data_IF_149723277353
#
_entry.id   IF_149723277353
#
_cell.length_a   1.000
_cell.length_b   1.000
_cell.length_c   1.000
_cell.angle_alpha   90.00
_cell.angle_beta   90.00
_cell.angle_gamma   90.00
#
_symmetry.space_group_name_H-M   'P 1'
#
loop_
_entity.id
_entity.type
_entity.pdbx_description
1 polymer ?
#
# COMPACT_ATOMS: atom_id res chain seq x y z
N UNK A 1 -40.20 -25.53 37.16
CA UNK A 1 -38.89 -26.40 37.14
C UNK A 1 -38.08 -26.30 35.67
N UNK A 2 -37.84 -26.21 34.84
CA UNK A 2 -36.72 -25.37 34.49
C UNK A 2 -35.76 -26.82 34.61
N UNK A 3 -35.45 -26.64 32.81
CA UNK A 3 -33.64 -26.60 32.61
C UNK A 3 -33.83 -25.66 31.22
N UNK A 4 -32.77 -25.04 31.66
CA UNK A 4 -32.78 -24.08 30.68
C UNK A 4 -31.82 -24.55 29.88
N UNK A 5 -32.12 -24.42 28.38
CA UNK A 5 -31.19 -24.66 27.63
C UNK A 5 -30.22 -23.65 27.51
N UNK A 6 -28.81 -24.03 27.29
CA UNK A 6 -27.27 -23.83 27.30
C UNK A 6 -27.01 -23.23 25.71
N UNK A 7 -27.25 -22.16 25.38
CA UNK A 7 -26.82 -22.36 23.64
C UNK A 7 -25.75 -21.09 23.88
N UNK A 8 -24.22 -21.85 24.08
CA UNK A 8 -23.05 -21.68 24.86
C UNK A 8 -21.98 -22.15 24.29
N UNK A 9 -21.58 -22.81 23.10
CA UNK A 9 -20.61 -22.95 22.50
C UNK A 9 -20.87 -23.73 21.18
N UNK A 10 -21.53 -22.92 20.43
CA UNK A 10 -20.91 -23.61 18.89
C UNK A 10 -20.66 -21.95 17.95
N UNK A 11 -19.81 -21.23 18.38
CA UNK A 11 -19.68 -20.15 17.24
C UNK A 11 -17.83 -19.81 17.58
N UNK A 12 -17.47 -21.26 18.15
CA UNK A 12 -15.84 -20.94 18.36
C UNK A 12 -15.17 -21.56 16.95
N UNK A 13 -15.94 -22.50 15.98
CA UNK A 13 -15.35 -23.24 14.90
C UNK A 13 -15.43 -22.52 13.39
N UNK A 14 -15.47 -21.44 13.31
CA UNK A 14 -16.10 -20.77 11.83
C UNK A 14 -15.16 -20.07 11.70
N UNK A 15 -13.92 -19.14 12.56
CA UNK A 15 -13.53 -18.65 12.27
C UNK A 15 -11.71 -18.68 11.82
N UNK A 16 -12.09 -19.98 11.07
CA UNK A 16 -10.36 -20.13 10.23
C UNK A 16 -10.81 -20.86 8.98
N UNK A 17 -10.87 -19.85 7.99
CA UNK A 17 -10.96 -20.10 6.93
C UNK A 17 -9.87 -19.60 6.26
N UNK A 18 -9.05 -20.12 5.38
CA UNK A 18 -7.50 -21.11 4.57
C UNK A 18 -7.00 -19.08 4.16
N UNK A 19 -8.10 -18.61 3.33
CA UNK A 19 -7.51 -17.36 2.35
C UNK A 19 -7.35 -16.00 2.95
N UNK A 20 -7.59 -15.37 3.96
CA UNK A 20 -7.09 -14.28 4.55
C UNK A 20 -6.33 -14.35 6.05
N UNK A 21 -6.04 -15.67 6.29
CA UNK A 21 -4.75 -16.10 6.83
C UNK A 21 -3.74 -15.85 5.94
N UNK A 22 -4.23 -16.43 4.62
CA UNK A 22 -3.11 -16.02 3.40
C UNK A 22 -2.23 -14.77 2.81
N UNK A 23 -3.47 -13.57 2.88
CA UNK A 23 -3.27 -12.42 3.01
C UNK A 23 -2.50 -11.88 4.33
N UNK A 24 -2.91 -11.98 5.03
CA UNK A 24 -2.50 -12.00 6.90
C UNK A 24 -0.97 -12.49 6.61
N UNK A 25 -1.05 -13.70 6.04
CA UNK A 25 0.21 -14.67 6.25
C UNK A 25 1.09 -13.87 5.23
N UNK A 26 0.78 -13.51 4.11
CA UNK A 26 1.69 -12.78 2.93
C UNK A 26 2.27 -11.24 3.76
N UNK A 27 1.20 -10.59 4.42
CA UNK A 27 1.69 -9.12 4.67
C UNK A 27 2.86 -9.77 5.64
N UNK A 28 2.70 -10.93 6.41
CA UNK A 28 3.71 -11.09 7.69
C UNK A 28 4.51 -11.67 7.17
N UNK A 29 4.58 -12.43 5.75
CA UNK A 29 5.88 -13.02 5.19
C UNK A 29 6.54 -11.66 4.49
N UNK A 30 5.89 -10.60 3.74
CA UNK A 30 6.75 -9.62 3.37
C UNK A 30 6.96 -8.91 4.70
N UNK A 31 6.65 -8.46 6.01
CA UNK A 31 7.40 -7.78 7.26
C UNK A 31 8.39 -9.03 7.44
N UNK A 32 8.35 -10.18 7.39
CA UNK A 32 9.68 -11.32 7.88
C UNK A 32 10.56 -11.51 6.43
N UNK A 33 10.25 -11.01 5.09
CA UNK A 33 10.97 -11.10 4.44
C UNK A 33 11.89 -9.87 4.70
N UNK A 34 11.59 -8.66 4.79
CA UNK A 34 12.21 -7.57 5.20
C UNK A 34 12.87 -7.65 6.35
N UNK A 35 12.57 -8.23 7.04
CA UNK A 35 13.30 -8.17 8.67
C UNK A 35 14.69 -8.89 8.41
N UNK A 36 14.06 -10.30 7.63
CA UNK A 36 15.71 -11.03 7.00
C UNK A 36 16.46 -10.47 6.43
N UNK A 37 16.03 -9.76 5.14
CA UNK A 37 16.64 -9.20 4.38
C UNK A 37 17.61 -7.75 5.00
N UNK A 38 16.43 -6.75 5.94
CA UNK A 38 17.27 -6.07 6.72
C UNK A 38 18.34 -6.50 8.01
N UNK A 39 18.35 -7.76 8.63
CA UNK A 39 19.57 -7.93 9.26
C UNK A 39 20.09 -8.84 8.25
N UNK A 40 20.44 -9.35 7.19
CA UNK A 40 21.53 -9.61 6.15
C UNK A 40 22.11 -8.37 6.10
N UNK A 41 22.01 -7.12 5.58
CA UNK A 41 22.00 -5.80 4.96
C UNK A 41 22.83 -5.26 6.00
N UNK A 42 22.69 -4.85 7.67
CA UNK A 42 23.12 -4.38 8.39
C UNK A 42 24.72 -4.57 8.55
N UNK A 43 25.04 -6.06 8.84
CA UNK A 43 26.32 -6.18 9.00
C UNK A 43 27.22 -5.82 7.83
N UNK A 44 26.66 -5.52 6.58
CA UNK A 44 27.27 -5.58 5.20
C UNK A 44 27.97 -4.16 5.37
N UNK A 45 26.77 -3.07 5.66
CA UNK A 45 27.88 -1.41 5.71
C UNK A 45 29.03 -1.11 5.99
N UNK A 46 29.48 -0.51 5.19
CA UNK A 46 30.84 0.14 5.26
C UNK A 46 30.79 1.07 6.48
N UNK A 47 31.72 0.76 7.32
CA UNK A 47 31.75 1.59 8.27
C UNK A 47 31.69 3.02 8.05
N UNK A 48 31.10 3.91 8.52
CA UNK A 48 30.94 5.18 8.31
C UNK A 48 29.52 5.41 7.50
N UNK A 49 28.63 4.19 6.94
CA UNK A 49 27.76 4.65 6.43
C UNK A 49 26.59 5.05 7.62
N UNK A 50 25.28 5.47 6.69
CA UNK A 50 23.93 5.47 7.30
C UNK A 50 23.06 5.08 6.27
N UNK A 51 22.33 4.04 6.73
CA UNK A 51 21.07 3.50 6.12
C UNK A 51 20.17 4.34 6.78
N UNK A 52 19.04 5.00 5.73
CA UNK A 52 17.63 5.53 6.19
C UNK A 52 16.67 5.17 5.95
N UNK A 53 15.57 5.06 6.55
CA UNK A 53 14.24 3.76 6.44
C UNK A 53 13.17 4.82 6.85
N UNK A 54 12.60 5.64 5.58
CA UNK A 54 11.70 6.45 6.03
C UNK A 54 10.22 5.92 5.56
N UNK A 55 8.84 5.94 6.07
CA UNK A 55 7.45 5.70 5.58
C UNK A 55 7.21 6.96 4.43
N UNK A 56 6.79 6.82 3.68
CA UNK A 56 6.46 7.50 2.75
C UNK A 56 5.85 8.55 3.16
N UNK A 57 5.71 9.84 3.21
CA UNK A 57 4.78 10.62 4.08
C UNK A 57 3.56 11.12 3.25
N UNK A 58 3.49 10.95 2.08
CA UNK A 58 2.80 10.61 1.71
C UNK A 58 1.80 9.96 1.18
N UNK A 59 2.37 8.05 1.37
CA UNK A 59 1.85 6.98 1.20
C UNK A 59 1.08 6.73 2.70
N UNK A 60 1.56 7.70 3.72
CA UNK A 60 0.84 7.81 5.15
C UNK A 60 -0.28 8.72 5.68
N UNK A 61 -0.45 9.58 4.69
CA UNK A 61 -0.91 10.95 4.61
C UNK A 61 -1.21 11.99 5.57
N UNK A 62 0.52 11.61 5.61
CA UNK A 62 1.33 12.69 6.87
C UNK A 62 2.02 14.00 6.09
N UNK A 63 1.79 14.55 5.28
CA UNK A 63 1.83 15.84 4.52
C UNK A 63 3.80 15.57 4.77
N UNK A 64 4.05 16.65 5.62
CA UNK A 64 5.53 16.98 5.61
C UNK A 64 6.38 16.10 6.71
N UNK A 65 5.62 15.16 7.74
CA UNK A 65 6.09 14.47 8.74
C UNK A 65 6.53 12.89 8.48
N UNK A 66 7.73 13.24 8.58
CA UNK A 66 8.93 12.01 8.18
C UNK A 66 8.49 10.88 9.38
N UNK A 67 7.71 9.86 9.30
CA UNK A 67 8.29 8.75 10.22
C UNK A 67 9.61 7.73 10.13
N UNK A 68 10.18 7.69 10.37
CA UNK A 68 11.67 7.19 10.11
C UNK A 68 12.54 6.53 10.88
N UNK A 69 13.55 5.88 10.35
CA UNK A 69 14.65 5.21 11.22
C UNK A 69 15.71 5.03 10.71
N UNK A 70 16.83 5.85 11.17
CA UNK A 70 18.11 5.56 10.51
C UNK A 70 19.06 4.87 11.36
N UNK A 71 20.24 4.53 10.66
CA UNK A 71 21.36 3.20 11.17
C UNK A 71 22.17 4.02 10.70
N UNK A 72 23.64 4.36 11.53
CA UNK A 72 24.75 4.62 11.17
C UNK A 72 25.84 3.25 12.10
N UNK A 73 26.80 2.73 11.13
CA UNK A 73 27.78 1.39 11.01
C UNK A 73 28.54 2.65 11.61
N UNK A 74 29.48 2.78 12.92
CA UNK A 74 29.96 3.35 14.06
C UNK A 74 31.89 2.74 13.63
N UNK A 75 32.80 3.57 13.80
CA UNK A 75 34.39 3.51 13.66
C UNK A 75 34.64 1.88 14.00
N UNK A 76 34.22 1.67 15.25
CA UNK A 76 34.29 0.22 15.88
C UNK A 76 33.39 -0.98 15.28
N UNK A 77 32.97 -0.43 14.06
CA UNK A 77 31.93 -1.48 13.61
C UNK A 77 30.41 -2.15 14.50
N UNK A 78 30.02 -1.07 14.97
CA UNK A 78 29.29 -1.10 16.12
C UNK A 78 27.92 -0.53 15.63
N UNK A 79 26.95 -0.96 15.53
CA UNK A 79 25.44 -0.49 14.28
C UNK A 79 24.61 0.75 15.48
N UNK A 80 24.47 1.88 15.36
CA UNK A 80 23.62 2.66 15.86
C UNK A 80 22.69 2.95 15.33
N UNK A 81 20.97 3.07 15.77
CA UNK A 81 20.01 2.93 15.37
C UNK A 81 19.41 4.15 16.13
N UNK A 82 18.71 5.13 15.53
CA UNK A 82 17.84 6.36 15.75
C UNK A 82 16.19 6.01 15.19
N UNK A 83 15.46 6.90 16.19
CA UNK A 83 14.20 6.47 15.51
C UNK A 83 13.52 7.98 16.21
N UNK A 84 13.25 8.38 14.55
CA UNK A 84 12.06 10.31 15.19
C UNK A 84 11.18 9.88 16.09
N UNK A 85 11.43 11.40 16.83
CA UNK A 85 10.49 11.51 18.13
C UNK A 85 9.60 12.50 17.78
N UNK A 86 8.90 12.92 19.00
CA UNK A 86 7.92 14.74 18.45
C UNK A 86 9.04 15.36 18.53
N UNK A 87 9.97 15.65 18.62
CA UNK A 87 10.55 16.86 18.50
C UNK A 87 10.63 17.43 16.85
N UNK A 88 10.86 16.41 16.17
CA UNK A 88 11.13 16.42 14.71
C UNK A 88 9.49 15.73 14.15
N UNK A 89 8.58 15.61 14.60
CA UNK A 89 7.31 15.60 14.50
C UNK A 89 6.19 17.06 14.57
N UNK A 90 5.81 17.38 13.06
CA UNK A 90 4.85 18.42 13.63
C UNK A 90 3.76 18.37 14.72
N UNK A 91 3.01 19.43 15.59
CA UNK A 91 2.04 18.80 16.47
C UNK A 91 0.67 17.78 15.93
N UNK A 92 0.60 17.91 14.98
CA UNK A 92 -0.67 17.49 14.69
C UNK A 92 -0.43 15.89 14.63
N UNK A 93 1.39 15.20 13.87
CA UNK A 93 1.34 14.12 13.49
C UNK A 93 2.47 13.72 15.24
N UNK A 94 2.40 14.60 16.09
CA UNK A 94 3.73 13.45 17.36
C UNK A 94 2.72 12.35 17.44
N UNK A 95 3.64 11.40 17.74
CA UNK A 95 3.64 9.93 18.60
C UNK A 95 2.65 10.34 20.33
N UNK A 96 1.77 9.64 20.48
CA UNK A 96 0.36 9.83 21.49
C UNK A 96 1.40 8.57 22.23
N UNK A 97 0.87 8.80 23.62
CA UNK A 97 1.59 8.80 24.70
C UNK A 97 1.74 7.03 24.91
N UNK A 98 0.77 6.25 24.22
CA UNK A 98 0.73 4.67 24.18
C UNK A 98 2.08 4.22 23.23
N UNK A 99 2.07 5.10 22.11
CA UNK A 99 3.47 4.70 21.04
C UNK A 99 4.51 5.37 21.29
N UNK A 100 4.98 6.28 22.40
CA UNK A 100 5.88 6.48 23.30
C UNK A 100 6.50 5.24 24.27
N UNK A 101 5.10 4.88 24.85
CA UNK A 101 5.61 3.89 25.76
C UNK A 101 5.63 2.27 25.33
N UNK A 102 5.75 2.08 23.69
CA UNK A 102 5.72 0.77 22.97
C UNK A 102 7.31 0.72 22.11
N UNK A 103 7.66 2.55 21.91
CA UNK A 103 8.92 2.62 21.83
C UNK A 103 10.03 2.08 23.12
N UNK A 104 9.64 2.51 24.04
CA UNK A 104 10.36 2.21 25.41
C UNK A 104 10.16 0.51 25.62
N UNK A 105 9.35 0.18 25.30
CA UNK A 105 8.99 -1.36 25.28
C UNK A 105 10.02 -2.37 24.44
N UNK A 106 9.71 -1.83 23.10
CA UNK A 106 10.86 -2.12 22.62
C UNK A 106 12.11 -2.01 22.22
N UNK A 107 12.54 -1.32 23.17
CA UNK A 107 14.22 -0.79 23.68
C UNK A 107 14.61 0.57 23.20
N UNK A 108 14.02 1.14 22.68
CA UNK A 108 14.23 2.61 22.37
C UNK A 108 14.65 2.71 23.82
N UNK A 109 15.81 3.94 24.02
CA UNK A 109 16.63 5.02 24.85
C UNK A 109 15.66 6.17 24.26
N UNK A 110 15.11 6.40 25.32
CA UNK A 110 14.56 7.82 25.19
C UNK A 110 15.34 9.19 24.42
N UNK A 111 14.87 9.83 23.70
CA UNK A 111 15.46 11.46 23.36
C UNK A 111 16.36 11.97 24.69
N UNK A 112 17.65 12.46 24.24
CA UNK A 112 18.54 12.65 25.12
C UNK A 112 19.24 11.71 26.59
N UNK A 113 18.88 10.25 26.30
CA UNK A 113 19.41 9.32 26.63
C UNK A 113 20.42 8.60 26.54
N UNK A 114 20.52 8.25 25.19
CA UNK A 114 21.86 7.82 24.55
C UNK A 114 23.03 9.05 23.95
N UNK A 115 23.99 8.97 24.39
CA UNK A 115 25.04 9.74 23.22
C UNK A 115 24.78 9.46 21.81
N UNK A 116 24.88 10.09 21.02
CA UNK A 116 24.86 10.30 19.44
C UNK A 116 23.25 9.85 18.78
N UNK A 117 22.21 9.63 19.48
CA UNK A 117 20.61 10.13 19.54
C UNK A 117 19.88 11.28 19.54
N UNK A 118 20.44 12.02 19.99
CA UNK A 118 20.02 13.67 20.24
C UNK A 118 18.67 13.65 20.34
N UNK A 119 17.65 14.04 20.07
CA UNK A 119 16.36 14.61 20.01
C UNK A 119 15.67 13.41 19.65
N UNK A 120 16.27 12.20 18.88
CA UNK A 120 15.72 11.13 18.35
C UNK A 120 15.62 10.16 19.82
N UNK A 121 14.90 8.73 19.24
CA UNK A 121 15.01 7.23 20.42
C UNK A 121 16.30 6.87 19.78
N UNK A 122 17.07 6.20 20.59
CA UNK A 122 18.52 5.75 20.54
C UNK A 122 18.53 4.26 20.89
N UNK A 123 19.27 3.69 20.08
CA UNK A 123 19.55 2.09 20.43
C UNK A 123 20.65 1.72 19.59
N UNK A 124 21.64 0.99 20.36
CA UNK A 124 23.11 0.12 20.11
C UNK A 124 22.67 -0.97 19.60
N UNK A 125 23.05 -1.99 18.86
CA UNK A 125 22.38 -3.47 18.89
C UNK A 125 23.71 -4.10 17.78
N UNK A 126 23.18 -5.48 18.27
CA UNK A 126 23.78 -6.35 16.66
C UNK A 126 22.83 -6.48 15.43
N UNK A 127 23.53 -6.51 14.71
CA UNK A 127 22.31 -6.59 13.38
C UNK A 127 20.79 -7.25 13.28
N UNK A 128 20.84 -8.73 13.60
CA UNK A 128 19.51 -9.16 13.75
C UNK A 128 18.95 -8.80 14.71
N UNK A 129 18.92 -8.41 15.90
CA UNK A 129 17.96 -7.53 17.19
C UNK A 129 17.88 -6.14 16.49
N UNK A 130 19.06 -5.64 16.24
CA UNK A 130 18.70 -4.03 15.39
C UNK A 130 17.33 -4.53 14.59
N UNK A 131 17.69 -5.36 13.56
CA UNK A 131 16.17 -5.31 11.97
C UNK A 131 14.82 -5.76 12.89
N UNK A 132 14.95 -6.49 13.70
CA UNK A 132 13.60 -6.76 14.91
C UNK A 132 13.03 -5.68 15.20
N UNK A 133 13.97 -4.89 15.65
CA UNK A 133 13.24 -3.64 16.53
C UNK A 133 12.84 -2.75 15.54
N UNK A 134 13.96 -2.05 14.42
CA UNK A 134 12.97 -1.61 13.41
C UNK A 134 12.04 -1.76 12.92
N UNK A 135 12.06 -3.16 12.53
CA UNK A 135 10.82 -3.82 11.82
C UNK A 135 9.61 -3.29 12.43
N UNK A 136 9.40 -3.56 13.61
CA UNK A 136 8.32 -3.55 14.59
C UNK A 136 7.75 -1.96 15.07
N UNK A 137 8.71 -1.23 15.05
CA UNK A 137 9.05 0.34 15.17
C UNK A 137 8.10 0.77 13.82
N UNK A 138 8.58 0.57 12.63
CA UNK A 138 8.34 0.82 11.70
C UNK A 138 7.11 0.20 11.49
N UNK A 139 6.43 -1.28 11.82
CA UNK A 139 4.98 -1.59 11.26
C UNK A 139 3.58 -1.05 12.92
N UNK A 140 4.23 -1.14 13.87
CA UNK A 140 3.90 -1.53 14.96
C UNK A 140 3.40 -0.06 15.72
N UNK A 141 4.60 0.74 15.62
CA UNK A 141 4.44 2.01 16.00
C UNK A 141 4.14 3.34 15.04
N UNK A 142 5.06 3.35 13.44
CA UNK A 142 4.98 4.29 12.85
C UNK A 142 3.41 3.50 12.25
N UNK A 143 3.30 2.58 12.27
CA UNK A 143 1.61 2.43 11.69
C UNK A 143 2.19 1.72 9.81
N UNK A 144 3.28 1.63 9.64
CA UNK A 144 3.61 1.04 8.35
C UNK A 144 2.83 -0.14 8.36
N UNK A 145 1.76 -0.10 6.94
CA UNK A 145 0.96 -0.90 6.69
C UNK A 145 1.49 -2.03 5.87
N UNK A 146 2.71 -1.86 4.88
CA UNK A 146 3.28 -2.95 4.07
C UNK A 146 4.73 -2.31 4.10
N UNK A 147 5.72 -3.14 3.75
CA UNK A 147 6.94 -2.62 3.83
C UNK A 147 7.48 -1.80 2.26
N UNK A 148 6.42 -2.11 1.46
CA UNK A 148 6.08 -1.54 0.09
C UNK A 148 6.42 -0.03 0.47
N UNK A 149 5.28 0.69 1.37
CA UNK A 149 5.49 2.34 1.42
C UNK A 149 6.42 2.26 2.51
N UNK A 150 7.68 1.58 3.20
CA UNK A 150 9.22 1.90 2.95
C UNK A 150 9.57 2.83 1.63
N UNK A 151 10.33 3.74 1.89
CA UNK A 151 11.50 4.33 1.44
C UNK A 151 12.84 3.89 1.91
N UNK A 152 13.84 3.58 1.42
CA UNK A 152 15.26 3.31 1.95
C UNK A 152 16.03 3.82 0.92
N UNK A 153 17.30 4.46 1.53
CA UNK A 153 18.76 5.00 0.92
C UNK A 153 20.12 4.64 1.92
N UNK A 154 21.15 4.52 1.38
CA UNK A 154 22.34 4.97 2.06
C UNK A 154 23.60 5.32 1.56
N UNK A 155 23.92 6.35 2.37
CA UNK A 155 25.33 6.82 1.76
C UNK A 155 26.12 6.74 2.97
N UNK A 156 27.40 6.96 2.33
CA UNK A 156 29.03 7.19 3.28
C UNK A 156 28.76 8.32 3.51
N UNK A 157 30.08 8.62 4.32
CA UNK A 157 30.31 9.87 5.24
C UNK A 157 30.76 11.14 4.06
N UNK A 158 30.77 10.46 2.81
CA UNK A 158 30.96 11.92 1.49
C UNK A 158 29.58 12.30 0.84
N UNK A 159 28.63 11.65 1.15
CA UNK A 159 27.24 11.78 1.09
C UNK A 159 26.90 10.75 -0.37
N UNK A 160 28.08 9.65 -0.38
CA UNK A 160 27.78 8.84 -1.86
C UNK A 160 26.67 7.97 -1.66
N UNK A 161 26.45 7.67 -2.71
CA UNK A 161 25.52 6.22 -2.36
C UNK A 161 26.11 4.88 -2.47
N UNK A 162 25.90 4.24 -1.15
CA UNK A 162 25.89 3.09 -0.83
C UNK A 162 24.93 1.71 -1.58
N UNK A 163 25.34 1.00 -2.52
CA UNK A 163 24.60 0.03 -2.91
C UNK A 163 24.45 -0.94 -1.64
N UNK A 164 23.21 -1.31 -1.51
CA UNK A 164 22.96 -2.54 -0.54
C UNK A 164 21.74 -3.42 -1.05
N UNK A 165 21.80 -4.70 -0.68
CA UNK A 165 20.70 -5.64 -1.51
C UNK A 165 18.97 -5.21 -0.93
N UNK A 166 18.07 -6.03 -2.08
CA UNK A 166 16.92 -5.59 -1.63
C UNK A 166 16.44 -5.67 -0.62
N UNK A 167 15.91 -4.20 0.09
CA UNK A 167 15.26 -4.96 1.37
C UNK A 167 13.48 -5.77 1.31
N UNK A 168 13.40 -6.67 0.55
CA UNK A 168 12.11 -7.24 0.38
C UNK A 168 11.58 -6.20 -0.32
N UNK A 169 9.84 -5.88 -0.15
CA UNK A 169 9.35 -4.82 -1.42
C UNK A 169 9.78 -3.50 -0.99
N UNK A 170 10.31 -2.82 0.24
CA UNK A 170 10.70 -1.71 0.41
C UNK A 170 11.07 -1.00 -0.52
N UNK A 171 10.74 -0.16 -1.04
CA UNK A 171 11.48 0.76 -2.58
C UNK A 171 12.60 1.48 -2.28
N UNK A 172 13.62 1.37 -2.82
CA UNK A 172 15.00 2.61 -3.11
C UNK A 172 14.44 3.90 -3.27
N UNK A 173 15.44 4.51 -2.84
CA UNK A 173 15.00 6.01 -3.47
C UNK A 173 14.99 6.16 -4.75
N UNK A 174 16.24 5.77 -5.43
CA UNK A 174 16.16 6.05 -6.66
C UNK A 174 15.15 5.32 -7.82
N UNK A 175 14.58 4.14 -7.28
CA UNK A 175 13.70 3.30 -7.46
C UNK A 175 12.64 4.25 -7.89
N UNK A 176 12.21 4.80 -6.73
CA UNK A 176 11.29 5.74 -6.70
C UNK A 176 11.12 7.12 -8.19
N UNK A 177 11.88 7.31 -8.44
CA UNK A 177 12.40 8.12 -9.90
C UNK A 177 12.77 7.03 -11.02
N UNK A 178 13.20 6.02 -11.11
CA UNK A 178 13.13 4.78 -12.15
C UNK A 178 11.86 4.46 -13.05
N UNK A 179 10.46 4.03 -11.77
CA UNK A 179 9.50 3.46 -12.55
C UNK A 179 8.52 5.00 -12.94
N UNK A 180 8.49 5.84 -12.63
CA UNK A 180 7.79 6.92 -13.16
C UNK A 180 8.66 7.88 -13.50
N UNK A 181 8.85 8.26 -15.26
CA UNK A 181 9.71 9.26 -15.88
C UNK A 181 8.98 11.12 -14.75
N UNK A 182 10.12 11.00 -13.78
CA UNK A 182 9.51 11.81 -12.90
C UNK A 182 8.63 13.22 -13.11
N UNK A 183 7.04 12.85 -12.69
CA UNK A 183 6.08 13.48 -12.89
C UNK A 183 6.04 14.53 -12.39
N UNK A 184 6.39 14.61 -11.04
CA UNK A 184 6.75 15.71 -10.17
C UNK A 184 7.75 16.60 -10.84
N UNK A 185 8.77 16.36 -11.85
CA UNK A 185 9.38 17.39 -12.43
C UNK A 185 8.77 18.23 -13.90
N UNK A 186 7.48 17.22 -14.52
CA UNK A 186 7.05 17.79 -14.98
C UNK A 186 6.50 19.35 -14.54
N UNK A 187 6.43 20.43 -15.24
CA UNK A 187 5.67 21.57 -14.02
C UNK A 187 4.29 21.48 -13.94
N UNK A 188 3.82 20.56 -13.38
CA UNK A 188 2.51 20.47 -13.26
C UNK A 188 1.59 20.70 -12.01
N UNK A 189 2.23 21.61 -11.59
CA UNK A 189 1.67 22.33 -10.10
C UNK A 189 0.83 23.55 -10.52
N UNK A 190 0.30 23.89 -11.56
CA UNK A 190 0.02 24.55 -12.67
C UNK A 190 -1.85 23.55 -13.20
N UNK A 191 -1.66 22.04 -13.23
CA UNK A 191 -2.90 21.12 -14.23
C UNK A 191 -3.72 20.76 -13.07
N UNK A 192 -4.66 20.92 -13.37
CA UNK A 192 -6.20 20.00 -12.93
C UNK A 192 -6.00 18.56 -12.23
N UNK A 193 -6.64 17.89 -11.55
CA UNK A 193 -6.51 16.82 -11.30
C UNK A 193 -6.48 15.66 -12.36
N UNK A 194 -7.42 16.19 -13.15
CA UNK A 194 -8.18 15.08 -14.29
C UNK A 194 -6.54 15.24 -14.99
N UNK A 195 -6.31 16.59 -16.13
CA UNK A 195 -5.42 16.08 -16.69
C UNK A 195 -4.01 15.25 -15.99
N UNK A 196 -3.39 15.94 -15.09
CA UNK A 196 -2.58 15.06 -14.03
C UNK A 196 -2.63 13.23 -13.91
N UNK A 197 -3.90 12.53 -13.44
CA UNK A 197 -3.95 11.49 -13.59
C UNK A 197 -4.11 11.16 -15.01
N UNK A 198 -3.97 11.56 -16.20
CA UNK A 198 -3.91 10.94 -17.46
C UNK A 198 -2.91 11.22 -17.76
N UNK A 199 -2.04 11.94 -17.33
CA UNK A 199 -0.57 11.73 -17.95
C UNK A 199 0.38 10.47 -16.89
N UNK A 200 -0.94 10.39 -15.68
CA UNK A 200 -0.13 8.85 -14.93
C UNK A 200 -0.47 7.76 -15.94
N UNK A 201 -1.77 7.74 -16.29
CA UNK A 201 -2.06 6.86 -16.83
C UNK A 201 -1.65 6.12 -17.92
N UNK A 202 -1.65 7.10 -18.92
CA UNK A 202 -0.77 7.05 -20.19
C UNK A 202 0.61 6.48 -20.14
N UNK A 203 1.24 7.08 -19.45
CA UNK A 203 2.73 6.63 -18.85
C UNK A 203 2.78 5.19 -18.53
N UNK A 204 1.44 4.55 -17.78
CA UNK A 204 1.59 3.70 -16.76
C UNK A 204 1.25 2.15 -18.59
N UNK A 205 0.76 3.01 -19.13
CA UNK A 205 -0.17 2.21 -19.75
C UNK A 205 0.76 2.52 -21.48
N UNK A 206 2.12 2.79 -21.71
CA UNK A 206 2.95 3.28 -22.74
C UNK A 206 2.35 3.98 -23.92
N UNK A 207 1.42 4.81 -23.90
CA UNK A 207 0.20 5.19 -24.73
C UNK A 207 0.30 6.52 -24.19
N UNK A 208 -0.33 7.38 -25.67
CA UNK A 208 -0.56 8.57 -25.41
C UNK A 208 -2.04 9.17 -24.62
N UNK A 209 -1.49 10.06 -23.94
CA UNK A 209 -2.70 10.53 -22.77
C UNK A 209 -4.06 11.34 -24.41
N UNK A 210 -3.89 11.41 -25.09
CA UNK A 210 -5.21 11.54 -25.96
C UNK A 210 -5.54 10.18 -26.25
N UNK A 211 -4.95 9.20 -26.75
CA UNK A 211 -5.52 7.67 -26.86
C UNK A 211 -5.91 6.97 -25.70
N UNK A 212 -6.09 7.22 -24.78
CA UNK A 212 -6.67 6.85 -23.39
C UNK A 212 -8.19 6.51 -23.86
N UNK A 213 -8.73 5.28 -23.58
CA UNK A 213 -10.10 5.25 -23.70
C UNK A 213 -10.89 6.01 -22.55
N UNK A 214 -11.70 6.52 -23.01
CA UNK A 214 -12.22 7.48 -21.91
C UNK A 214 -14.06 7.37 -22.28
N UNK A 215 -14.53 6.72 -21.34
CA UNK A 215 -16.25 6.29 -21.58
C UNK A 215 -17.04 7.85 -21.49
N UNK A 216 -18.30 7.69 -21.68
CA UNK A 216 -19.03 9.21 -21.58
C UNK A 216 -19.61 9.69 -20.21
N UNK A 217 -18.57 9.06 -18.83
CA UNK A 217 -19.25 9.59 -18.03
C UNK A 217 -17.66 10.13 -17.68
N UNK A 218 -15.93 10.12 -18.44
CA UNK A 218 -14.88 10.55 -18.32
C UNK A 218 -14.25 9.42 -17.44
N UNK A 219 -14.70 8.37 -17.05
CA UNK A 219 -13.48 7.15 -16.97
C UNK A 219 -12.77 6.96 -17.65
N UNK A 220 -11.56 6.90 -17.49
CA UNK A 220 -10.33 6.28 -17.97
C UNK A 220 -10.31 4.76 -17.95
N UNK A 221 -10.58 3.99 -18.83
CA UNK A 221 -10.56 2.66 -19.03
C UNK A 221 -8.57 1.82 -19.30
N UNK A 222 -8.74 1.22 -18.13
CA UNK A 222 -7.51 0.03 -18.14
C UNK A 222 -7.43 -1.14 -18.37
N UNK A 223 -7.16 -2.08 -19.61
CA UNK A 223 -7.60 -3.46 -19.70
C UNK A 223 -6.10 -4.08 -18.79
N UNK A 224 -6.53 -4.69 -17.75
CA UNK A 224 -5.64 -5.20 -16.91
C UNK A 224 -5.71 -7.31 -16.99
N UNK A 225 -5.56 -8.48 -17.57
CA UNK A 225 -5.93 -9.34 -17.74
C UNK A 225 -6.95 -10.15 -18.01
N UNK A 226 -7.78 -10.28 -17.34
CA UNK A 226 -9.37 -10.92 -17.91
C UNK A 226 -9.94 -9.84 -17.36
N UNK A 227 -10.07 -8.81 -16.35
CA UNK A 227 -10.54 -7.81 -15.73
C UNK A 227 -10.36 -6.08 -16.52
N UNK A 228 -11.18 -5.73 -16.26
CA UNK A 228 -11.38 -3.89 -16.66
C UNK A 228 -11.17 -3.45 -15.49
N UNK A 229 -10.29 -2.42 -15.08
CA UNK A 229 -10.03 -1.22 -14.30
C UNK A 229 -10.86 0.30 -14.56
N UNK A 230 -10.76 0.86 -13.91
CA UNK A 230 -11.50 2.28 -14.41
C UNK A 230 -11.15 3.54 -13.37
N UNK A 231 -10.65 4.51 -13.74
CA UNK A 231 -10.31 5.51 -12.99
C UNK A 231 -11.02 6.94 -13.72
N UNK A 232 -11.37 7.15 -11.98
CA UNK A 232 -13.15 8.02 -12.06
C UNK A 232 -12.07 8.93 -11.43
N UNK A 233 -11.97 10.66 -11.89
CA UNK A 233 -11.34 12.00 -11.42
C UNK A 233 -13.00 12.24 -10.61
N UNK A 234 -12.63 12.98 -9.64
CA UNK A 234 -14.07 14.20 -8.34
C UNK A 234 -13.24 14.96 -8.24
N UNK A 235 -13.78 16.30 -8.50
CA UNK A 235 -13.44 17.68 -8.43
C UNK A 235 -13.41 18.11 -6.66
N UNK A 236 -14.80 17.36 -6.11
CA UNK A 236 -15.66 18.06 -5.28
C UNK A 236 -16.29 16.86 -4.25
N UNK A 237 -15.43 16.28 -3.16
CA UNK A 237 -14.02 16.92 -2.66
C UNK A 237 -13.49 16.14 -3.98
N UNK A 238 -11.72 16.59 -3.52
CA UNK A 238 -10.95 16.34 -4.89
C UNK A 238 -10.22 14.35 -4.38
N UNK A 239 -10.65 13.47 -5.08
CA UNK A 239 -11.18 12.10 -5.10
C UNK A 239 -10.60 11.81 -6.62
N UNK A 240 -9.81 10.68 -6.38
CA UNK A 240 -9.59 9.60 -7.45
C UNK A 240 -10.14 8.10 -7.49
N UNK A 241 -11.07 7.62 -7.83
CA UNK A 241 -12.18 6.41 -7.74
C UNK A 241 -11.13 5.55 -8.77
N UNK A 242 -10.18 4.49 -8.15
CA UNK A 242 -9.73 3.17 -9.15
C UNK A 242 -10.64 2.41 -8.47
N UNK A 243 -11.99 1.46 -9.49
CA UNK A 243 -12.67 0.62 -9.64
C UNK A 243 -12.76 -0.16 -10.58
N UNK A 244 -13.18 -0.97 -9.97
CA UNK A 244 -13.26 -2.39 -11.58
C UNK A 244 -14.62 -3.77 -10.83
N UNK A 245 -15.91 -3.67 -12.34
CA UNK A 245 -16.48 -4.44 -12.12
C UNK A 245 -16.03 -5.99 -11.97
N UNK A 246 -16.07 -6.45 -10.58
CA UNK A 246 -15.32 -8.14 -10.55
C UNK A 246 -16.34 -9.15 -11.09
N UNK A 247 -17.96 -9.32 -10.79
CA UNK A 247 -18.40 -10.09 -11.30
C UNK A 247 -19.57 -9.83 -11.83
N UNK A 248 -20.37 -9.47 -12.96
CA UNK A 248 -21.66 -9.32 -13.41
C UNK A 248 -23.04 -10.46 -13.40
N UNK A 249 -24.03 -9.97 -13.95
CA UNK A 249 -25.01 -10.81 -13.96
C UNK A 249 -25.56 -11.55 -12.72
N UNK A 250 -25.09 -11.14 -11.53
CA UNK A 250 -25.67 -11.76 -10.36
C UNK A 250 -26.80 -11.14 -9.62
N UNK A 251 -27.79 -12.12 -8.98
CA UNK A 251 -28.80 -12.26 -8.32
C UNK A 251 -28.48 -11.42 -6.93
N UNK A 252 -28.89 -10.31 -6.40
CA UNK A 252 -28.12 -10.00 -5.31
C UNK A 252 -28.96 -10.87 -4.16
N UNK A 253 -28.46 -11.33 -3.35
CA UNK A 253 -28.73 -12.69 -2.19
C UNK A 253 -27.94 -11.32 -0.69
N UNK A 254 -29.00 -12.12 0.14
CA UNK A 254 -28.51 -11.78 1.81
C UNK A 254 -26.82 -12.84 1.97
N UNK A 255 -26.74 -13.83 1.37
CA UNK A 255 -25.59 -14.39 1.13
C UNK A 255 -24.51 -13.73 0.85
N UNK A 256 -24.72 -13.19 -0.53
CA UNK A 256 -23.32 -12.34 -1.13
C UNK A 256 -23.19 -11.41 -0.54
N UNK A 257 -24.33 -10.19 0.12
CA UNK A 257 -24.45 -9.38 0.88
C UNK A 257 -23.58 -9.16 2.06
N UNK A 258 -23.30 -10.78 2.55
CA UNK A 258 -22.62 -10.81 4.36
C UNK A 258 -21.22 -11.95 3.38
N UNK A 259 -21.40 -11.88 2.11
CA UNK A 259 -19.50 -12.40 2.10
C UNK A 259 -19.02 -10.98 1.23
N UNK A 260 -19.82 -10.33 1.34
CA UNK A 260 -19.22 -9.00 0.18
C UNK A 260 -18.42 -8.33 1.78
N UNK A 261 -19.49 -7.42 2.86
CA UNK A 261 -19.17 -7.20 3.82
C UNK A 261 -18.22 -7.49 4.91
N UNK A 262 -17.98 -9.13 4.96
CA UNK A 262 -16.89 -10.19 5.26
C UNK A 262 -15.11 -9.41 4.59
N UNK A 263 -15.36 -9.63 3.19
CA UNK A 263 -14.52 -9.53 2.53
C UNK A 263 -13.94 -8.11 2.45
N UNK A 264 -14.76 -7.22 2.24
CA UNK A 264 -14.32 -5.29 2.70
C UNK A 264 -13.83 -5.03 3.97
N UNK A 265 -14.15 -5.78 5.33
CA UNK A 265 -13.82 -5.41 6.57
C UNK A 265 -12.30 -6.11 6.42
N UNK A 266 -11.99 -7.34 5.83
CA UNK A 266 -10.38 -7.73 5.31
C UNK A 266 -10.03 -7.21 4.91
N UNK A 267 -10.30 -6.04 3.27
CA UNK A 267 -9.33 -5.45 3.02
C UNK A 267 -8.37 -4.43 3.07
N UNK A 268 -7.22 -4.16 3.68
CA UNK A 268 -6.68 -2.80 4.51
C UNK A 268 -6.78 -2.11 3.74
N UNK A 269 -7.01 -1.54 2.18
CA UNK A 269 -8.03 -0.77 1.36
C UNK A 269 -8.83 -0.77 0.24
N UNK A 270 -9.86 -0.28 0.13
CA UNK A 270 -10.30 -0.37 -0.48
C UNK A 270 -12.00 -1.29 0.04
N UNK A 271 -13.02 -1.09 -1.40
CA UNK A 271 -13.99 -1.62 -0.89
C UNK A 271 -14.69 -3.07 -1.75
N UNK A 272 -15.80 -3.11 -1.41
CA UNK A 272 -16.26 -3.75 -2.30
C UNK A 272 -17.65 -4.20 -1.88
N UNK A 273 -18.24 -3.92 -2.70
CA UNK A 273 -19.85 -3.19 -2.92
C UNK A 273 -20.66 -3.63 -4.31
N UNK A 274 -22.26 -4.13 -4.25
CA UNK A 274 -22.98 -4.84 -5.38
C UNK A 274 -24.05 -3.53 -5.40
N UNK A 275 -24.02 -3.31 -6.91
CA UNK A 275 -25.27 -2.13 -7.43
C UNK A 275 -25.48 -3.10 -8.58
N UNK A 276 -26.89 -2.94 -8.79
CA UNK A 276 -27.34 -3.13 -10.62
C UNK A 276 -27.11 -4.49 -10.99
N UNK A 277 -27.23 -6.06 -10.17
CA UNK A 277 -26.71 -7.09 -10.30
C UNK A 277 -25.18 -7.08 -10.51
N UNK A 278 -24.13 -6.42 -10.86
CA UNK A 278 -22.72 -6.43 -10.37
C UNK A 278 -21.82 -6.20 -9.14
N UNK A 279 -21.03 -7.13 -8.97
CA UNK A 279 -20.14 -6.61 -8.00
C UNK A 279 -18.51 -5.77 -8.20
N UNK A 280 -19.14 -4.50 -7.56
CA UNK A 280 -17.58 -3.52 -7.91
C UNK A 280 -17.00 -3.53 -6.75
N UNK A 281 -15.14 -3.64 -6.86
CA UNK A 281 -14.26 -2.84 -6.26
C UNK A 281 -13.74 -1.96 -6.29
N UNK A 282 -13.89 -1.13 -5.50
CA UNK A 282 -13.30 0.19 -5.54
C UNK A 282 -12.01 0.82 -4.05
N UNK A 283 -11.42 1.36 -4.79
CA UNK A 283 -9.83 1.92 -3.71
C UNK A 283 -9.87 3.22 -4.39
N UNK A 284 -10.63 4.03 -3.25
CA UNK A 284 -10.07 6.12 -3.46
C UNK A 284 -8.95 6.02 -2.99
N UNK A 285 -8.07 7.47 -4.08
CA UNK A 285 -6.83 7.67 -3.97
C UNK A 285 -7.37 9.37 -3.71
N UNK A 286 -6.49 10.38 -2.76
CA UNK A 286 -6.69 11.29 -2.01
C UNK A 286 -6.34 12.30 -3.85
N UNK A 287 -6.87 12.90 -3.98
CA UNK A 287 -6.72 13.99 -4.83
C UNK A 287 -6.23 15.36 -4.51
N UNK A 288 -5.91 15.46 -3.31
CA UNK A 288 -5.21 16.57 -2.46
C UNK A 288 -3.69 15.86 -2.31
N UNK A 289 -3.32 17.08 -2.57
CA UNK A 289 -1.15 16.19 -2.56
C UNK A 289 -1.23 15.51 -3.50
N UNK A 290 -1.79 15.08 -4.85
CA UNK A 290 -2.07 13.94 -5.47
C UNK A 290 -0.71 13.92 -6.03
N UNK A 291 -0.61 12.07 -6.09
CA UNK A 291 1.10 11.52 -6.51
C UNK A 291 0.38 10.28 -7.65
N UNK A 292 1.41 10.53 -8.64
CA UNK A 292 1.43 9.80 -9.40
C UNK A 292 1.29 8.18 -8.84
N UNK A 293 2.41 7.88 -8.15
CA UNK A 293 3.06 6.58 -7.35
C UNK A 293 1.70 6.31 -6.96
N UNK A 294 0.98 7.22 -6.36
CA UNK A 294 -0.53 6.43 -5.57
C UNK A 294 -1.52 5.98 -6.25
N UNK A 295 -1.92 6.65 -7.77
CA UNK A 295 -2.57 6.18 -8.65
C UNK A 295 -2.10 4.92 -9.24
N UNK A 296 -0.72 4.88 -9.29
CA UNK A 296 -0.45 3.90 -9.65
C UNK A 296 -0.23 2.56 -9.11
N UNK A 297 -0.01 2.79 -7.73
CA UNK A 297 -0.31 1.70 -6.74
C UNK A 297 -1.61 1.25 -6.42
N UNK A 298 -2.65 2.31 -6.53
CA UNK A 298 -3.88 1.63 -6.94
C UNK A 298 -4.96 1.04 -7.60
N UNK A 299 -3.71 1.47 -9.18
CA UNK A 299 -4.32 0.36 -10.48
C UNK A 299 -3.72 -1.01 -10.11
N UNK A 300 -2.33 -1.09 -9.63
CA UNK A 300 -1.43 -2.30 -9.48
C UNK A 300 -2.77 -2.77 -8.89
N UNK A 301 -2.80 -2.72 -7.82
CA UNK A 301 -3.64 -3.32 -6.30
C UNK A 301 -4.80 -3.97 -6.90
N UNK A 302 -5.57 -3.08 -7.57
CA UNK A 302 -6.95 -2.90 -7.90
C UNK A 302 -7.59 -4.18 -9.14
N UNK A 303 -5.87 -4.21 -10.04
CA UNK A 303 -5.52 -4.88 -10.78
C UNK A 303 -5.48 -7.08 -10.89
N UNK A 304 -4.55 -6.71 -9.60
CA UNK A 304 -3.96 -8.10 -8.90
C UNK A 304 -5.24 -8.39 -8.10
N UNK A 305 -6.39 -7.63 -7.22
CA UNK A 305 -7.15 -7.67 -6.77
C UNK A 305 -8.47 -8.24 -7.59
N UNK A 306 -9.06 -7.91 -8.83
CA UNK A 306 -9.57 -7.74 -9.59
C UNK A 306 -9.94 -9.39 -10.12
N UNK A 307 -8.45 -9.88 -10.43
CA UNK A 307 -8.49 -11.50 -11.04
C UNK A 307 -8.60 -12.26 -9.68
N UNK A 308 -7.93 -12.01 -8.27
CA UNK A 308 -8.55 -12.66 -7.45
C UNK A 308 -9.82 -12.82 -7.20
N UNK A 309 -10.47 -11.47 -7.32
CA UNK A 309 -12.07 -11.85 -7.07
C UNK A 309 -12.79 -12.54 -7.93
N UNK A 310 -12.57 -12.16 -9.18
CA UNK A 310 -13.37 -12.60 -10.92
C UNK A 310 -13.26 -14.20 -10.39
N UNK A 311 -11.99 -14.90 -9.80
CA UNK A 311 -12.16 -16.42 -9.96
C UNK A 311 -12.53 -16.41 -8.77
N UNK A 312 -12.68 -16.01 -7.80
CA UNK A 312 -13.19 -16.70 -6.23
C UNK A 312 -14.75 -16.53 -6.58
N UNK A 313 -15.54 -15.27 -6.63
CA UNK A 313 -16.93 -14.71 -6.64
C UNK A 313 -17.51 -15.51 -7.67
N UNK A 314 -17.05 -15.71 -8.83
CA UNK A 314 -17.25 -16.90 -10.09
C UNK A 314 -17.24 -18.21 -9.67
N UNK A 315 -16.56 -18.69 -9.11
CA UNK A 315 -16.75 -20.19 -8.02
C UNK A 315 -17.86 -20.44 -7.62
N UNK A 316 -18.08 -19.55 -6.54
CA UNK A 316 -18.97 -19.52 -5.32
C UNK A 316 -20.27 -19.18 -5.64
N UNK A 317 -20.46 -17.90 -6.39
CA UNK A 317 -22.10 -17.59 -6.93
C UNK A 317 -22.39 -17.40 -8.21
N UNK A 318 -21.84 -17.92 -9.19
CA UNK A 318 -22.14 -18.13 -10.62
C UNK A 318 -21.96 -16.50 -11.06
N UNK A 319 -21.96 -16.62 -12.57
CA UNK A 319 -22.01 -14.96 -12.57
C UNK A 319 -20.77 -14.86 -14.11
N UNK A 320 -20.83 -13.85 -15.00
CA UNK A 320 -19.82 -13.76 -15.76
C UNK A 320 -19.07 -13.10 -15.53
N UNK A 321 -17.20 -12.96 -15.95
CA UNK A 321 -16.83 -12.12 -16.18
C UNK A 321 -16.46 -11.07 -16.96
N UNK A 322 -16.02 -9.35 -17.00
CA UNK A 322 -15.94 -9.13 -18.25
C UNK A 322 -14.94 -9.86 -19.27
N UNK A 323 -14.01 -10.35 -19.23
CA UNK A 323 -13.46 -11.28 -20.51
C UNK A 323 -13.57 -12.28 -20.32
N UNK A 324 -14.22 -13.11 -21.16
CA UNK A 324 -14.13 -14.80 -21.27
C UNK A 324 -12.73 -15.72 -21.34
N UNK A 325 -12.62 -16.89 -20.79
CA UNK A 325 -11.45 -17.23 -21.06
C UNK A 325 -11.50 -17.81 -22.94
N UNK A 326 -11.29 -17.44 -23.54
CA UNK A 326 -10.58 -17.17 -24.85
C UNK A 326 -9.70 -15.88 -25.63
N UNK A 327 -10.37 -14.72 -24.85
CA UNK A 327 -10.08 -13.52 -25.75
C UNK A 327 -8.76 -13.19 -25.47
N UNK A 328 -7.77 -13.79 -27.12
CA UNK A 328 -6.13 -13.72 -27.11
C UNK A 328 -6.71 -12.52 -27.97
N UNK A 329 -5.82 -11.35 -27.98
CA UNK A 329 -6.11 -10.41 -28.87
C UNK A 329 -5.74 -10.09 -30.34
N UNK A 330 -7.11 -10.45 -31.01
CA UNK A 330 -7.14 -10.17 -32.25
C UNK A 330 -8.26 -8.53 -32.46
N UNK A 331 -7.02 -7.89 -33.48
CA UNK A 331 -7.16 -6.27 -33.41
C UNK A 331 -8.64 -6.24 -34.16
N UNK A 332 -9.25 -5.04 -33.92
CA UNK A 332 -10.22 -4.46 -34.29
C UNK A 332 -11.66 -5.30 -34.37
N UNK A 333 -12.83 -4.09 -34.07
CA UNK A 333 -14.57 -4.06 -33.75
C UNK A 333 -15.48 -4.58 -32.86
N UNK A 334 -16.11 -3.53 -32.43
CA UNK A 334 -16.82 -2.44 -33.23
C UNK A 334 -17.39 -1.59 -31.91
N UNK A 335 -17.95 -0.31 -32.53
CA UNK A 335 -18.27 0.39 -31.43
C UNK A 335 -20.27 -0.35 -30.74
N UNK A 336 -20.27 -0.68 -29.69
CA UNK A 336 -20.91 -1.47 -29.03
C UNK A 336 -21.84 0.09 -27.77
N UNK A 337 -22.86 0.21 -28.28
CA UNK A 337 -23.76 1.46 -27.73
C UNK A 337 -24.16 1.35 -26.34
N UNK A 338 -23.23 1.81 -25.40
CA UNK A 338 -23.94 1.58 -24.22
C UNK A 338 -24.79 2.80 -24.09
N UNK A 339 -25.82 3.05 -25.04
CA UNK A 339 -26.93 4.30 -24.16
C UNK A 339 -27.69 3.20 -23.14
N UNK A 340 -28.28 4.35 -22.20
CA UNK A 340 -29.27 4.40 -21.51
C UNK A 340 -29.66 3.54 -20.82
N UNK A 341 -30.09 3.27 -19.51
CA UNK A 341 -30.79 2.84 -18.30
C UNK A 341 -30.76 3.83 -17.01
N UNK A 342 -32.06 4.67 -17.11
CA UNK A 342 -32.14 5.72 -15.77
C UNK A 342 -31.17 5.90 -14.99
#
# INVERSE_FOLDING_TARGET
MSELSNPGLAEAGLLDEPTTADLHAKVAEAWREFARALAAALPTLPVGSELELALDPTASGTGSAVYGVSVECLDDGSLQARAVSNANLPDGFRLERTAIAAMVALGWSPPGVMAGSRENFGMTGAGDGLANVITRTLRDVYGAPHPAFLVYEAHDREEEPVAIEPLGTARHESTVDAFLPSIDSLDASGLDLGDRVRIVVSAMLKSDPDELQVDGDGDIGIRAGSAMVFVRVRENPPLIDVFSPVLTDIEPTEKLFVKLSELTNRMPIGRLYCTAGTVWASIPVFGRDFQASHLALAIQVMTGLADELDDRLHGEFGGKRFFGEGDKPAGNIPEARIGQYL
#
